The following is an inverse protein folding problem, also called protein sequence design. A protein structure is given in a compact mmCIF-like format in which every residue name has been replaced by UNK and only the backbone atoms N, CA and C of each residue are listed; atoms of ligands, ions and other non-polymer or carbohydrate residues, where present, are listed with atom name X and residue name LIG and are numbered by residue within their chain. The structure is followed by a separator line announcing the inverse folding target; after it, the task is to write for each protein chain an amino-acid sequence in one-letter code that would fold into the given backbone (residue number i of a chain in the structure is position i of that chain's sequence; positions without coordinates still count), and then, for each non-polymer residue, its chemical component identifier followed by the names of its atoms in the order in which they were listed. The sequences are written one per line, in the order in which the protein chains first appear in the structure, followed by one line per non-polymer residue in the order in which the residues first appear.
data_IF_712553914997
#
_entry.id   IF_712553914997
#
_cell.length_a   1.000
_cell.length_b   1.000
_cell.length_c   1.000
_cell.angle_alpha   90.00
_cell.angle_beta   90.00
_cell.angle_gamma   90.00
#
_symmetry.space_group_name_H-M   'P 1'
#
loop_
_entity.id
_entity.type
_entity.pdbx_description
1 polymer ?
#
# COMPACT_ATOMS: atom_id res chain seq x y z
N UNK A 1 6.62 17.83 6.57
CA UNK A 1 5.12 17.43 6.38
C UNK A 1 3.92 17.50 6.40
N UNK A 2 2.96 18.10 5.69
CA UNK A 2 1.48 18.25 6.24
C UNK A 2 1.09 16.88 6.01
N UNK A 3 0.36 16.34 7.49
CA UNK A 3 -0.14 15.18 7.12
C UNK A 3 -1.59 15.18 6.80
N UNK A 4 -1.98 16.29 6.39
CA UNK A 4 -3.21 16.75 5.63
C UNK A 4 -3.23 16.28 4.22
N UNK A 5 -2.06 15.82 3.50
CA UNK A 5 -1.68 15.72 2.23
C UNK A 5 -1.98 14.39 1.73
N UNK A 6 -2.22 13.65 2.59
CA UNK A 6 -2.60 11.93 1.79
C UNK A 6 -3.98 11.47 1.69
N UNK A 7 -4.78 11.04 0.30
CA UNK A 7 -5.60 10.35 -0.28
C UNK A 7 -6.62 9.87 1.18
N UNK A 8 -7.69 9.94 0.94
CA UNK A 8 -8.93 8.91 1.98
C UNK A 8 -8.05 7.26 1.36
N UNK A 9 -8.32 7.56 0.19
CA UNK A 9 -7.96 6.01 -0.54
C UNK A 9 -6.53 5.36 -0.02
N UNK A 10 -5.37 6.11 0.19
CA UNK A 10 -4.12 5.65 0.61
C UNK A 10 -4.76 5.55 2.57
N UNK A 11 -4.97 5.96 3.27
CA UNK A 11 -5.64 6.13 4.34
C UNK A 11 -6.49 4.82 5.10
N UNK A 12 -7.05 4.67 3.86
CA UNK A 12 -8.06 3.33 4.23
C UNK A 12 -7.50 2.25 3.53
N UNK A 13 -6.59 1.99 2.86
CA UNK A 13 -5.92 0.82 2.24
C UNK A 13 -4.69 0.60 3.37
N UNK A 14 -3.85 1.91 3.78
CA UNK A 14 -3.09 1.30 5.00
C UNK A 14 -4.26 1.08 6.31
N UNK A 15 -4.86 1.81 6.91
CA UNK A 15 -5.43 1.63 7.87
C UNK A 15 -6.81 0.21 8.22
N UNK A 16 -7.55 0.33 6.94
CA UNK A 16 -8.39 -0.91 7.18
C UNK A 16 -7.39 -2.19 7.04
N UNK A 17 -6.19 -2.57 6.00
CA UNK A 17 -5.76 -3.45 5.91
C UNK A 17 -5.01 -3.96 6.94
N UNK A 18 -3.92 -2.83 7.12
CA UNK A 18 -2.40 -3.09 8.31
C UNK A 18 -3.46 -2.96 9.72
N UNK A 19 -4.79 -3.13 10.07
CA UNK A 19 -5.41 -3.55 11.24
C UNK A 19 -4.76 -3.73 12.17
N UNK A 20 -5.14 -3.51 13.49
CA UNK A 20 -4.34 -4.20 14.87
C UNK A 20 -4.45 -6.13 14.85
N UNK A 21 -5.67 -6.66 14.14
CA UNK A 21 -5.61 -7.92 14.12
C UNK A 21 -4.77 -8.69 12.46
N UNK A 22 -3.87 -7.67 11.64
CA UNK A 22 -3.97 -8.38 10.11
C UNK A 22 -3.21 -9.66 10.26
N UNK A 23 -2.61 -9.86 11.37
CA UNK A 23 -1.79 -11.53 11.50
C UNK A 23 -2.97 -12.58 11.67
N UNK A 24 -3.91 -12.37 11.77
CA UNK A 24 -5.09 -13.50 11.80
C UNK A 24 -5.78 -13.65 10.72
N UNK A 25 -5.46 -12.73 9.85
CA UNK A 25 -6.24 -12.74 8.56
C UNK A 25 -5.01 -12.83 7.16
N UNK A 26 -4.05 -12.61 7.67
CA UNK A 26 -3.04 -12.76 6.60
C UNK A 26 -1.69 -13.79 7.43
N UNK A 27 -1.04 -14.31 6.62
CA UNK A 27 0.40 -14.80 7.00
C UNK A 27 1.19 -14.29 6.92
N UNK A 28 1.84 -12.68 6.26
CA UNK A 28 2.36 -11.83 5.50
C UNK A 28 1.83 -10.85 5.42
N UNK A 29 2.69 -9.55 5.34
CA UNK A 29 2.14 -8.19 4.68
C UNK A 29 1.86 -8.47 3.23
N UNK A 30 2.49 -8.90 2.25
CA UNK A 30 2.23 -9.83 1.06
C UNK A 30 0.59 -10.20 0.97
N UNK A 31 0.25 -11.26 1.62
CA UNK A 31 -1.13 -11.61 1.55
C UNK A 31 -1.98 -10.53 2.01
N UNK A 32 -1.60 -9.49 2.88
CA UNK A 32 -2.60 -8.42 3.07
C UNK A 32 -2.83 -7.29 1.87
N UNK A 33 -1.87 -7.31 0.99
CA UNK A 33 -2.35 -6.46 0.00
C UNK A 33 -2.89 -7.21 -1.21
N UNK A 34 -2.94 -8.88 -1.08
CA UNK A 34 -3.53 -9.53 -2.16
C UNK A 34 -4.95 -9.61 -1.75
N UNK A 35 -5.04 -9.47 -0.16
CA UNK A 35 -6.61 -9.47 0.21
C UNK A 35 -7.16 -8.10 -0.44
N UNK A 36 -6.70 -6.94 0.25
CA UNK A 36 -6.88 -5.58 -0.20
C UNK A 36 -7.53 -5.79 -2.10
N UNK A 37 -6.91 -6.53 -2.58
CA UNK A 37 -6.99 -6.15 -4.23
C UNK A 37 -8.01 -7.16 -4.62
N UNK A 38 -8.47 -8.58 -3.83
CA UNK A 38 -8.89 -9.46 -3.93
C UNK A 38 -10.62 -9.09 -3.62
N UNK A 39 -10.53 -8.31 -2.16
CA UNK A 39 -11.84 -8.39 -1.55
C UNK A 39 -12.82 -6.73 -2.36
N UNK A 40 -11.51 -5.57 -2.45
CA UNK A 40 -12.07 -4.37 -3.01
C UNK A 40 -12.53 -4.11 -4.71
N UNK A 41 -11.53 -5.38 -5.18
CA UNK A 41 -11.92 -5.48 -7.05
C UNK A 41 -11.40 -3.93 -7.22
N UNK A 42 -10.33 -3.25 -6.97
CA UNK A 42 -9.97 -1.67 -7.40
C UNK A 42 -9.75 -1.52 -8.92
N UNK A 43 -10.16 -0.57 -9.23
CA UNK A 43 -9.88 0.19 -10.85
C UNK A 43 -8.77 -0.37 -10.30
N UNK A 44 -7.84 0.12 -11.89
CA UNK A 44 -6.43 0.16 -12.19
C UNK A 44 -5.52 1.62 -12.18
N UNK A 45 -6.41 2.29 -12.55
CA UNK A 45 -6.31 3.65 -12.09
C UNK A 45 -6.13 4.34 -10.54
N UNK A 46 -6.94 3.32 -9.95
CA UNK A 46 -7.12 3.49 -8.09
C UNK A 46 -5.63 2.92 -7.57
N UNK A 47 -5.34 1.88 -8.58
CA UNK A 47 -4.00 1.06 -7.66
C UNK A 47 -3.16 1.92 -8.07
N UNK A 48 -2.62 2.59 -9.27
CA UNK A 48 -1.50 3.55 -10.06
C UNK A 48 -1.84 4.39 -9.28
N UNK A 49 -2.66 5.38 -8.64
CA UNK A 49 -2.69 6.10 -7.70
C UNK A 49 -2.11 6.18 -6.34
N UNK A 50 -2.17 4.81 -5.86
CA UNK A 50 -2.39 4.86 -4.85
C UNK A 50 -0.33 4.66 -4.79
N UNK A 51 -0.16 3.57 -5.80
CA UNK A 51 1.82 3.68 -6.21
C UNK A 51 1.96 4.57 -6.38
N UNK A 52 1.54 5.44 -7.26
CA UNK A 52 1.98 7.14 -7.40
C UNK A 52 2.49 7.96 -5.93
N UNK A 53 1.35 7.90 -5.08
CA UNK A 53 1.62 8.71 -3.78
C UNK A 53 2.49 8.09 -2.93
N UNK A 54 2.37 6.12 -2.80
CA UNK A 54 3.38 6.09 -2.10
C UNK A 54 4.95 6.37 -2.37
N UNK A 55 5.03 6.21 -3.73
CA UNK A 55 6.44 6.50 -4.41
C UNK A 55 6.87 7.87 -4.03
N UNK A 56 5.92 8.85 -4.50
CA UNK A 56 6.18 10.09 -4.48
C UNK A 56 6.12 10.25 -2.53
N UNK A 57 5.60 9.97 -1.78
CA UNK A 57 6.05 10.44 -0.11
C UNK A 57 7.69 9.39 -0.54
N UNK A 58 7.30 8.13 -0.53
CA UNK A 58 8.70 7.43 -0.21
C UNK A 58 10.09 8.19 -1.04
N UNK A 59 9.96 8.82 -1.67
CA UNK A 59 11.59 9.73 -2.26
C UNK A 59 11.62 11.00 -1.81
N UNK A 60 10.57 11.32 -0.79
CA UNK A 60 10.84 12.96 -0.09
C UNK A 60 11.19 12.91 1.75
N UNK A 61 10.73 11.93 1.84
CA UNK A 61 10.81 11.35 3.52
C UNK A 61 11.71 10.77 3.76
N UNK A 62 12.53 10.95 5.41
CA UNK A 62 13.18 10.99 5.92
C UNK A 62 12.84 9.47 6.76
N UNK A 63 13.36 8.59 6.80
CA UNK A 63 13.07 7.17 7.59
C UNK A 63 12.07 7.45 8.98
N UNK A 64 12.40 8.60 9.49
CA UNK A 64 11.78 8.93 10.68
C UNK A 64 10.64 9.45 10.63
N UNK A 65 9.89 9.99 9.45
CA UNK A 65 9.09 10.68 9.06
C UNK A 65 8.00 9.95 8.74
N UNK A 66 8.48 8.85 7.88
CA UNK A 66 8.18 7.41 7.07
C UNK A 66 7.51 6.76 8.42
N UNK A 67 8.45 6.51 8.96
CA UNK A 67 7.58 5.94 10.70
C UNK A 67 6.70 6.69 11.30
N UNK A 68 6.63 7.77 11.35
CA UNK A 68 5.66 9.22 11.75
C UNK A 68 4.46 8.48 10.77
N UNK A 69 4.39 8.81 9.47
CA UNK A 69 3.25 9.04 8.82
C UNK A 69 2.53 7.45 8.51
N UNK A 70 3.05 6.19 8.20
CA UNK A 70 2.66 4.96 8.32
C UNK A 70 2.40 4.72 9.83
N UNK A 71 2.21 5.34 10.84
CA UNK A 71 1.72 4.82 12.08
C UNK A 71 1.03 5.88 12.50
N UNK A 72 1.00 6.97 12.16
CA UNK A 72 0.05 7.72 13.34
C UNK A 72 -0.60 8.64 11.86
N UNK A 73 -0.56 8.99 10.84
CA UNK A 73 -1.42 9.49 9.71
C UNK A 73 -2.07 8.09 8.88
N UNK A 74 -1.12 7.15 8.95
CA UNK A 74 -2.05 5.95 7.77
C UNK A 74 -2.95 5.19 8.61
N UNK A 75 -1.85 5.05 10.13
CA UNK A 75 -3.08 4.48 10.91
C UNK A 75 -2.45 2.75 10.60
N UNK A 76 -1.24 2.42 10.17
CA UNK A 76 -1.22 1.00 9.85
C UNK A 76 -0.34 0.48 11.26
N UNK A 77 -0.95 -0.81 11.81
CA UNK A 77 -0.34 -1.55 12.57
C UNK A 77 0.84 -2.57 11.62
N UNK A 78 1.57 -2.26 11.55
CA UNK A 78 2.64 -2.84 10.86
C UNK A 78 4.06 -2.45 11.40
N UNK A 79 4.78 -3.28 11.62
CA UNK A 79 6.45 -3.54 12.39
C UNK A 79 7.31 -3.68 11.07
N UNK A 80 7.46 -3.46 10.37
CA UNK A 80 8.72 -3.66 9.27
C UNK A 80 10.25 -4.33 9.70
N UNK A 81 10.83 -3.91 11.06
CA UNK A 81 11.99 -4.00 11.31
C UNK A 81 12.16 -5.28 12.38
N UNK A 82 13.27 -5.56 12.26
CA UNK A 82 14.58 -5.36 11.35
C UNK A 82 14.44 -5.76 9.96
N UNK A 83 14.11 -6.59 9.55
CA UNK A 83 14.03 -7.03 8.20
C UNK A 83 13.79 -5.77 7.04
N UNK A 84 13.36 -4.94 7.35
CA UNK A 84 12.71 -3.36 6.72
C UNK A 84 13.17 -2.19 7.14
N UNK A 85 13.51 -1.28 6.44
CA UNK A 85 13.34 -0.01 7.38
C UNK A 85 11.66 0.53 6.94
N UNK A 86 11.06 1.24 7.07
CA UNK A 86 9.40 1.67 7.21
C UNK A 86 9.78 2.16 5.05
N UNK A 87 10.71 3.00 5.21
CA UNK A 87 10.67 3.11 3.74
C UNK A 87 11.11 2.13 2.76
N UNK A 88 11.58 1.15 2.89
CA UNK A 88 11.74 -0.05 2.06
C UNK A 88 10.66 -0.96 2.15
N UNK A 89 9.81 -0.72 2.86
CA UNK A 89 8.51 -1.53 3.45
C UNK A 89 7.49 -1.34 2.51
N UNK A 90 7.77 0.52 2.76
CA UNK A 90 5.96 0.56 1.99
C UNK A 90 6.27 0.81 -0.07
N UNK A 91 7.63 0.43 -0.26
CA UNK A 91 8.01 0.92 -1.09
C UNK A 91 7.94 -0.63 -2.01
N UNK A 92 8.37 -1.34 -1.40
CA UNK A 92 7.90 -3.28 -1.64
C UNK A 92 6.12 -3.33 -1.74
N UNK A 93 5.23 -2.67 -0.65
CA UNK A 93 4.25 -2.27 -0.78
C UNK A 93 3.72 -1.80 -1.81
N UNK A 94 4.47 -0.64 -2.55
CA UNK A 94 3.94 0.20 -4.17
C UNK A 94 4.44 -1.22 -5.23
N UNK A 95 5.43 -1.19 -5.22
CA UNK A 95 5.95 -2.47 -6.00
C UNK A 95 4.46 -3.79 -6.18
N UNK A 96 4.28 -4.15 -5.70
CA UNK A 96 2.96 -5.46 -5.04
C UNK A 96 1.71 -4.85 -5.43
N UNK A 97 1.48 -3.31 -5.67
CA UNK A 97 0.44 -3.00 -6.03
C UNK A 97 0.02 -2.76 -7.40
N UNK A 98 1.53 -2.12 -7.88
CA UNK A 98 2.22 -1.80 -9.42
C UNK A 98 1.95 -3.68 -9.91
N UNK A 99 2.45 -4.98 -9.26
CA UNK A 99 2.02 -5.66 -10.05
C UNK A 99 0.71 -5.84 -10.43
N UNK A 100 0.02 -6.09 -9.17
CA UNK A 100 -1.38 -6.42 -9.42
C UNK A 100 -2.44 -5.58 -10.63
N UNK A 101 -1.83 -3.84 -10.83
CA UNK A 101 -2.21 -2.86 -11.62
C UNK A 101 -2.24 -3.59 -13.01
N UNK A 102 -0.47 -4.40 -13.31
CA UNK A 102 -0.75 -4.81 -14.63
C UNK A 102 -1.15 -6.13 -15.00
N UNK A 103 -1.62 -6.62 -14.15
CA UNK A 103 -2.17 -8.27 -14.31
C UNK A 103 -3.28 -7.69 -14.91
N UNK A 104 -4.20 -6.99 -13.77
CA UNK A 104 -5.53 -6.33 -13.91
C UNK A 104 -5.54 -6.10 -15.76
N UNK A 105 -4.79 -4.92 -15.86
CA UNK A 105 -4.61 -4.27 -17.38
C UNK A 105 -4.29 -5.47 -18.61
N UNK A 106 -3.69 -6.37 -18.41
CA UNK A 106 -3.54 -6.94 -19.30
C UNK A 106 -4.17 -7.99 -19.17
N UNK A 107 -5.05 -8.45 -18.25
CA UNK A 107 -6.44 -9.37 -18.54
C UNK A 107 -7.32 -8.52 -19.13
N UNK A 108 -7.56 -7.22 -19.00
CA UNK A 108 -8.73 -6.60 -19.76
C UNK A 108 -8.22 -6.56 -21.19
N UNK A 109 -7.31 -6.28 -21.55
CA UNK A 109 -6.97 -6.32 -22.70
C UNK A 109 -6.71 -7.51 -23.75
N UNK A 110 -7.06 -8.65 -23.01
CA UNK A 110 -6.82 -10.11 -23.81
C UNK A 110 -8.37 -10.65 -23.51
N UNK A 111 -9.38 -9.36 -23.03
CA UNK A 111 -10.62 -9.97 -22.88
C UNK A 111 -12.05 -9.48 -24.55
N UNK A 112 -10.59 -8.71 -24.52
CA UNK A 112 -11.62 -7.19 -25.87
C UNK A 112 -11.21 -7.82 -27.21
N UNK A 113 -10.48 -8.95 -27.49
CA UNK A 113 -9.81 -9.96 -28.73
C UNK A 113 -10.32 -11.22 -29.04
#
# INVERSE_FOLDING_TARGET
MNDDSMSEELRHFFGAYFHEDWGLEAADWQEVVDSYVQDEEPSVDLLRSLVHEIDDVSARSAESDMRRLVTRTLEANYYPLPEFTYTEWVRQVAARLRKHANEIDGRTASSDE
#
